data_IF_443170178058
#
_entry.id   IF_443170178058
#
_cell.length_a   1.000
_cell.length_b   1.000
_cell.length_c   1.000
_cell.angle_alpha   90.00
_cell.angle_beta   90.00
_cell.angle_gamma   90.00
#
_symmetry.space_group_name_H-M   'P 1'
#
loop_
_entity.id
_entity.type
_entity.pdbx_description
1 polymer ?
#
# COMPACT_ATOMS: atom_id res chain seq x y z
N UNK A 1 -23.33 15.15 -15.91
CA UNK A 1 -24.48 14.41 -15.44
C UNK A 1 -24.54 13.44 -15.38
N UNK A 2 -23.59 12.26 -14.74
CA UNK A 2 -24.12 10.54 -14.65
C UNK A 2 -24.01 10.48 -13.27
N UNK A 3 -24.82 10.36 -12.30
CA UNK A 3 -24.94 10.32 -10.92
C UNK A 3 -24.31 9.20 -10.57
N UNK A 4 -23.02 9.09 -10.37
CA UNK A 4 -22.33 7.82 -9.63
C UNK A 4 -23.01 7.82 -8.23
N UNK A 5 -24.28 6.42 -8.70
CA UNK A 5 -24.64 6.47 -7.26
C UNK A 5 -23.55 5.94 -5.52
N UNK A 6 -23.77 7.27 -4.80
CA UNK A 6 -22.68 6.51 -3.45
C UNK A 6 -22.37 5.38 -2.42
N UNK A 7 -23.46 4.75 -3.19
CA UNK A 7 -23.29 3.01 -2.87
C UNK A 7 -21.93 2.46 -3.32
N UNK A 8 -21.24 2.38 -4.34
CA UNK A 8 -20.39 2.12 -4.33
C UNK A 8 -18.70 2.34 -4.08
N UNK A 9 -19.10 3.44 -3.85
CA UNK A 9 -17.45 4.01 -2.71
C UNK A 9 -17.86 3.66 -0.78
N UNK A 10 -18.83 3.28 -0.59
CA UNK A 10 -18.31 2.67 0.62
C UNK A 10 -18.17 1.72 1.12
N UNK A 11 -18.07 0.19 -0.41
CA UNK A 11 -17.25 -0.95 0.01
C UNK A 11 -15.73 -0.78 0.25
N UNK A 12 -15.22 0.27 0.40
CA UNK A 12 -13.87 0.61 0.25
C UNK A 12 -13.34 0.22 1.89
N UNK A 13 -13.74 0.96 2.66
CA UNK A 13 -13.57 1.88 4.34
C UNK A 13 -14.27 0.70 5.26
N UNK A 14 -15.00 0.25 4.65
CA UNK A 14 -14.95 -1.26 5.86
C UNK A 14 -13.85 -2.87 5.51
N UNK A 15 -13.69 -2.93 4.90
CA UNK A 15 -13.11 -3.65 4.09
C UNK A 15 -11.62 -4.37 4.89
N UNK A 16 -10.66 -3.31 4.88
CA UNK A 16 -9.18 -3.43 6.02
C UNK A 16 -9.39 -3.64 7.38
N UNK A 17 -10.89 -3.59 7.92
CA UNK A 17 -10.79 -4.34 9.20
C UNK A 17 -11.07 -5.79 9.28
N UNK A 18 -11.31 -5.87 7.96
CA UNK A 18 -11.61 -7.60 8.40
C UNK A 18 -10.37 -8.61 7.98
N UNK A 19 -9.31 -7.82 7.29
CA UNK A 19 -7.78 -8.25 6.78
C UNK A 19 -7.34 -9.26 8.07
N UNK A 20 -6.93 -9.79 7.72
CA UNK A 20 -6.39 -10.76 9.07
C UNK A 20 -5.03 -11.60 8.72
N UNK A 21 -3.97 -10.55 7.82
CA UNK A 21 -2.54 -10.91 7.48
C UNK A 21 -2.19 -10.35 6.22
N UNK A 22 -0.87 -10.26 6.31
CA UNK A 22 0.12 -10.05 5.10
C UNK A 22 -0.56 -10.02 4.06
N UNK A 23 -1.07 -11.40 3.55
CA UNK A 23 -0.89 -11.52 2.31
C UNK A 23 -2.37 -11.04 1.72
N UNK A 24 -3.76 -10.68 2.87
CA UNK A 24 -4.99 -10.71 2.54
C UNK A 24 -5.27 -8.93 2.15
N UNK A 25 -3.62 -8.46 3.20
CA UNK A 25 -3.66 -7.29 2.78
C UNK A 25 -2.76 -6.13 1.30
N UNK A 26 -2.24 -7.37 0.90
CA UNK A 26 -1.04 -7.26 0.07
C UNK A 26 -1.84 -7.16 -1.45
N UNK A 27 -2.94 -8.38 -1.48
CA UNK A 27 -3.92 -9.02 -2.52
C UNK A 27 -4.75 -7.44 -2.79
N UNK A 28 -5.24 -6.83 -1.34
CA UNK A 28 -6.24 -5.64 -1.37
C UNK A 28 -5.26 -4.49 -2.25
N UNK A 29 -4.04 -4.15 -2.02
CA UNK A 29 -3.05 -3.69 -2.55
C UNK A 29 -3.63 -3.13 -4.57
N UNK A 30 -2.70 -4.62 -4.46
CA UNK A 30 -3.18 -5.26 -6.13
C UNK A 30 -4.28 -4.66 -6.46
N UNK A 31 -5.71 -5.51 -6.04
CA UNK A 31 -6.87 -4.84 -6.54
C UNK A 31 -7.04 -3.62 -6.50
N UNK A 32 -6.91 -2.43 -5.15
CA UNK A 32 -7.18 -1.24 -5.47
C UNK A 32 -6.47 -0.51 -6.69
N UNK A 33 -5.10 -0.76 -6.85
CA UNK A 33 -3.97 -0.39 -7.53
C UNK A 33 -4.49 -0.27 -9.20
N UNK A 34 -4.91 -1.64 -9.17
CA UNK A 34 -5.59 -2.02 -10.74
C UNK A 34 -7.39 -1.26 -10.95
N UNK A 35 -8.04 -1.58 -10.20
CA UNK A 35 -9.50 -0.51 -9.94
C UNK A 35 -9.06 0.35 -10.66
N UNK A 36 -7.51 1.32 -10.42
CA UNK A 36 -7.70 2.64 -10.23
C UNK A 36 -6.76 2.67 -11.50
N UNK A 37 -5.59 2.12 -11.79
CA UNK A 37 -4.35 2.85 -12.73
C UNK A 37 -4.94 1.69 -13.93
N UNK A 38 -5.67 0.48 -13.68
CA UNK A 38 -5.64 -0.65 -14.52
C UNK A 38 -4.33 -1.49 -15.01
N UNK A 39 -3.58 -1.47 -14.35
CA UNK A 39 -1.92 -1.63 -14.05
C UNK A 39 -1.82 -2.76 -13.09
N UNK A 40 -1.12 -4.15 -13.42
CA UNK A 40 -0.56 -5.04 -12.57
C UNK A 40 0.61 -5.41 -12.87
N UNK A 41 1.19 -5.61 -11.43
CA UNK A 41 2.63 -6.44 -11.92
C UNK A 41 2.71 -7.95 -11.54
N UNK A 42 3.16 -8.98 -12.28
CA UNK A 42 3.07 -9.72 -11.70
C UNK A 42 4.46 -10.60 -11.36
N UNK A 43 4.41 -11.86 -10.71
CA UNK A 43 5.27 -11.97 -10.16
C UNK A 43 6.26 -11.52 -9.04
N UNK A 44 5.19 -10.51 -8.27
CA UNK A 44 5.97 -9.82 -7.20
C UNK A 44 5.76 -10.40 -6.04
N UNK A 45 6.89 -10.85 -4.95
CA UNK A 45 6.90 -11.17 -3.85
C UNK A 45 6.85 -10.67 -2.83
N UNK A 46 6.17 -10.69 -1.77
CA UNK A 46 6.21 -9.99 -0.20
C UNK A 46 7.46 -10.66 0.87
N UNK A 47 8.80 -10.23 1.07
CA UNK A 47 9.61 -10.64 2.12
C UNK A 47 9.08 -9.82 3.49
N UNK A 48 9.09 -10.86 4.51
CA UNK A 48 9.74 -10.22 5.75
C UNK A 48 11.15 -10.18 6.10
N UNK A 49 11.95 -9.22 6.56
CA UNK A 49 13.43 -8.73 6.59
C UNK A 49 13.34 -7.92 7.96
N UNK A 50 14.27 -8.52 8.66
CA UNK A 50 14.88 -7.59 9.82
C UNK A 50 15.88 -6.68 9.87
N UNK A 51 15.56 -5.19 9.79
CA UNK A 51 16.41 -4.40 9.23
C UNK A 51 16.10 -2.88 10.72
N UNK A 52 17.29 -2.39 10.35
CA UNK A 52 17.44 -1.31 11.22
C UNK A 52 15.85 -0.52 11.35
N UNK A 53 15.09 -0.05 12.61
CA UNK A 53 13.90 0.11 12.42
C UNK A 53 13.47 1.66 11.98
N UNK A 54 14.81 2.61 11.13
CA UNK A 54 14.71 3.33 10.39
C UNK A 54 14.17 3.39 9.38
N UNK A 55 14.23 1.94 8.56
CA UNK A 55 13.35 1.33 7.22
C UNK A 55 12.46 0.80 7.46
N UNK A 56 11.12 1.04 6.96
CA UNK A 56 9.91 0.33 6.93
C UNK A 56 9.59 -0.36 6.00
N UNK A 57 10.05 -0.25 4.98
CA UNK A 57 9.81 -1.25 3.66
C UNK A 57 10.81 -0.56 2.75
N UNK A 58 11.60 -1.45 2.03
CA UNK A 58 11.71 -1.24 0.85
C UNK A 58 12.03 -2.23 -0.44
N UNK A 59 11.35 -1.66 -1.48
CA UNK A 59 11.29 -2.15 -3.08
C UNK A 59 12.93 -2.00 -3.83
N UNK A 60 13.51 -2.64 -4.19
CA UNK A 60 14.38 -2.49 -5.07
C UNK A 60 14.31 -2.42 -6.30
N UNK A 61 14.84 -1.12 -7.14
CA UNK A 61 14.41 -0.78 -8.47
C UNK A 61 14.61 -2.34 -9.48
N UNK A 62 13.44 -2.30 -9.94
CA UNK A 62 14.19 -3.74 -10.81
C UNK A 62 14.28 -5.12 -10.48
N UNK A 63 13.61 -5.38 -9.08
CA UNK A 63 13.50 -6.43 -8.47
C UNK A 63 11.83 -6.57 -8.45
N UNK A 64 11.73 -7.94 -8.07
CA UNK A 64 10.51 -8.77 -7.85
C UNK A 64 9.97 -9.17 -6.43
N UNK A 65 10.65 -8.43 -5.32
CA UNK A 65 10.66 -8.25 -3.94
C UNK A 65 10.24 -7.56 -3.18
N UNK A 66 9.01 -7.16 -2.79
CA UNK A 66 8.89 -6.10 -1.56
C UNK A 66 9.16 -6.34 -0.23
N UNK A 67 10.04 -5.96 0.43
CA UNK A 67 10.44 -6.39 1.91
C UNK A 67 10.25 -5.17 2.92
N UNK A 68 9.77 -6.23 3.74
CA UNK A 68 9.30 -5.15 4.53
C UNK A 68 9.91 -5.27 5.85
N UNK A 69 9.93 -4.24 6.92
CA UNK A 69 10.63 -4.02 8.35
C UNK A 69 9.83 -4.84 9.32
N UNK A 70 10.26 -6.10 9.69
CA UNK A 70 9.73 -7.08 10.43
C UNK A 70 9.62 -6.32 12.29
N UNK A 71 10.80 -5.50 11.82
CA UNK A 71 10.92 -5.18 14.07
C UNK A 71 9.88 -3.84 13.59
N UNK A 72 9.72 -3.33 12.54
CA UNK A 72 9.06 -1.85 12.55
C UNK A 72 7.52 -2.27 12.67
N UNK A 73 7.11 -3.46 12.13
CA UNK A 73 5.73 -4.05 12.06
C UNK A 73 5.31 -4.67 13.55
N UNK A 74 6.16 -5.26 13.85
CA UNK A 74 6.27 -5.65 15.73
C UNK A 74 5.61 -4.27 16.15
N UNK A 75 6.41 -3.45 15.91
CA UNK A 75 6.84 -2.26 16.75
C UNK A 75 5.26 -1.38 16.17
N UNK A 76 4.74 -1.91 15.24
CA UNK A 76 3.42 -0.89 14.95
C UNK A 76 2.48 -1.41 15.32
N UNK A 77 2.39 -3.16 15.59
CA UNK A 77 1.31 -3.44 16.19
C UNK A 77 1.18 -3.68 17.32
N UNK A 78 2.59 -3.81 18.46
CA UNK A 78 2.24 -3.47 19.47
C UNK A 78 1.67 -2.61 20.23
N UNK A 79 2.39 -1.42 19.40
CA UNK A 79 1.54 0.42 19.99
C UNK A 79 0.32 0.94 19.33
N UNK A 80 -0.48 0.03 18.28
CA UNK A 80 -1.58 0.39 17.46
C UNK A 80 -2.28 0.10 18.10
N UNK A 81 -3.87 0.73 18.46
CA UNK A 81 -5.03 0.66 19.13
C UNK A 81 -5.78 -0.37 18.91
N UNK A 82 -5.70 -0.63 17.61
CA UNK A 82 -7.09 -1.58 17.39
C UNK A 82 -6.10 -2.69 15.63
N UNK A 83 -6.58 -3.44 15.65
CA UNK A 83 -6.24 -3.85 13.93
C UNK A 83 -6.31 -3.02 12.71
N UNK A 84 -7.50 -1.98 12.84
CA UNK A 84 -7.61 -1.16 11.69
C UNK A 84 -6.46 -0.19 11.57
N UNK A 85 -6.07 0.36 12.88
CA UNK A 85 -5.04 0.64 12.83
C UNK A 85 -3.66 0.28 12.13
N UNK A 86 -3.40 -0.78 12.71
CA UNK A 86 -1.86 -1.94 12.28
C UNK A 86 -2.43 -2.28 10.33
N UNK A 87 -3.85 -2.49 10.13
CA UNK A 87 -3.84 -2.98 8.99
C UNK A 87 -3.89 -1.58 7.58
N UNK A 88 -3.74 0.02 8.66
CA UNK A 88 -3.71 1.14 7.34
C UNK A 88 -2.36 1.21 7.52
N UNK A 89 -1.75 1.30 8.74
CA UNK A 89 -0.38 1.44 8.51
C UNK A 89 0.74 0.49 7.33
N UNK A 90 0.14 -1.23 7.59
CA UNK A 90 0.59 -2.08 6.22
C UNK A 90 0.08 -1.84 5.08
N UNK A 91 -1.34 -1.49 4.59
CA UNK A 91 -1.85 -1.20 3.21
C UNK A 91 -1.69 0.25 2.93
N UNK A 92 -0.70 1.24 3.51
CA UNK A 92 -0.13 2.21 3.36
C UNK A 92 1.19 2.30 2.73
N UNK A 93 2.38 1.37 3.12
CA UNK A 93 3.65 1.06 3.37
C UNK A 93 3.35 0.09 1.80
N UNK A 94 2.41 -1.21 1.81
CA UNK A 94 2.82 -2.09 1.23
C UNK A 94 2.16 -1.29 -0.65
N UNK A 95 1.64 -0.16 -0.16
CA UNK A 95 0.63 0.71 -1.36
C UNK A 95 2.06 1.55 -1.94
N UNK A 96 2.52 2.20 -1.20
CA UNK A 96 3.99 2.77 -1.46
C UNK A 96 4.68 2.34 -2.59
N UNK A 97 4.98 0.66 -1.77
CA UNK A 97 6.11 -0.01 -2.27
C UNK A 97 5.75 -0.52 -3.78
N UNK A 98 3.89 -1.04 -3.70
CA UNK A 98 3.87 -1.93 -4.83
C UNK A 98 3.69 -0.23 -6.18
N UNK A 99 3.45 0.96 -5.75
CA UNK A 99 3.28 2.20 -7.12
C UNK A 99 4.88 2.41 -7.25
N UNK A 100 5.53 1.78 -6.66
CA UNK A 100 7.47 2.19 -7.03
C UNK A 100 7.55 0.76 -7.80
N UNK A 101 7.18 -0.19 -7.52
CA UNK A 101 7.28 -1.60 -8.48
C UNK A 101 6.65 -1.67 -10.07
N UNK A 102 5.83 -0.19 -9.82
CA UNK A 102 4.86 -0.44 -10.94
C UNK A 102 5.67 0.83 -12.10
N UNK A 103 6.67 1.59 -11.61
CA UNK A 103 7.66 2.98 -12.25
C UNK A 103 6.84 4.24 -11.83
N UNK A 104 5.56 4.01 -10.93
CA UNK A 104 4.87 5.77 -10.23
C UNK A 104 5.40 5.55 -9.25
N UNK A 105 6.70 6.42 -9.39
CA UNK A 105 7.49 7.15 -8.10
C UNK A 105 7.19 8.54 -7.81
N UNK A 106 6.98 8.75 -6.58
CA UNK A 106 6.82 9.74 -5.83
C UNK A 106 7.10 11.18 -6.59
N UNK A 107 7.90 10.98 -7.28
CA UNK A 107 8.61 12.66 -7.81
C UNK A 107 7.34 12.87 -8.46
N UNK A 108 6.46 11.91 -9.44
CA UNK A 108 5.18 12.49 -10.20
C UNK A 108 4.19 12.80 -9.52
N UNK A 109 4.16 12.30 -8.64
CA UNK A 109 2.80 12.67 -7.57
C UNK A 109 2.99 14.12 -7.18
N UNK A 110 4.16 14.81 -6.73
CA UNK A 110 4.67 15.73 -6.22
C UNK A 110 4.66 17.37 -7.67
N UNK A 111 4.64 16.53 -8.91
CA UNK A 111 4.77 17.36 -9.83
C UNK A 111 2.90 17.65 -10.54
N UNK A 112 2.05 16.53 -10.17
CA UNK A 112 1.18 16.79 -10.85
C UNK A 112 0.19 17.39 -9.37
N UNK A 113 0.66 17.96 -8.55
CA UNK A 113 0.05 18.78 -7.35
C UNK A 113 0.44 20.25 -7.56
N UNK A 114 1.90 20.49 -8.20
CA UNK A 114 2.44 21.83 -8.20
C UNK A 114 1.99 22.57 -9.47
N UNK A 115 1.60 21.59 -10.65
CA UNK A 115 1.67 22.19 -11.97
C UNK A 115 -0.50 22.83 -11.97
N UNK A 116 -1.05 22.93 -10.94
CA UNK A 116 -2.01 23.29 -10.52
C UNK A 116 -2.25 24.75 -10.11
N UNK A 117 -0.96 25.12 -9.68
CA UNK A 117 -0.76 26.40 -8.66
C UNK A 117 0.64 27.63 -9.02
N UNK A 118 0.63 27.35 -10.38
CA UNK A 118 0.63 28.65 -11.51
C UNK A 118 -0.16 29.13 -12.20
#
# INVERSE_FOLDING_TARGET
MSSISTEEQISNNNKLSYLKDFNEVFEFVKFSVNSIYEMKRAGLSLMLHGMPTRVGAYHVLGSNVIAMNSFVLDLVKKYSTSNDEYNAYLFTVLLHEYLHSLGILDEFVKNSLVKNAQ
#
